data_IF_332546158253
#
_entry.id   IF_332546158253
#
_cell.length_a   1.000
_cell.length_b   1.000
_cell.length_c   1.000
_cell.angle_alpha   90.00
_cell.angle_beta   90.00
_cell.angle_gamma   90.00
#
_symmetry.space_group_name_H-M   'P 1'
#
loop_
_entity.id
_entity.type
_entity.pdbx_description
1 polymer ?
#
# COMPACT_ATOMS: atom_id res chain seq x y z
N UNK A 1 19.67 5.01 3.26
CA UNK A 1 18.33 4.16 3.32
C UNK A 1 18.85 3.02 2.32
N UNK A 2 18.59 3.19 1.07
CA UNK A 2 18.85 2.51 -0.05
C UNK A 2 19.77 1.36 0.10
N UNK A 3 21.25 1.94 0.71
CA UNK A 3 22.19 1.06 0.49
C UNK A 3 22.02 -0.33 1.52
N UNK A 4 21.13 -0.03 2.57
CA UNK A 4 20.75 -1.42 3.09
C UNK A 4 19.81 -1.99 2.67
N UNK A 5 19.13 -1.17 1.80
CA UNK A 5 17.85 -2.48 1.04
C UNK A 5 18.66 -3.68 0.47
N UNK A 6 17.60 -5.03 0.49
CA UNK A 6 18.52 -6.09 -0.47
C UNK A 6 17.87 -5.68 -1.75
N UNK A 7 18.36 -6.27 -2.76
CA UNK A 7 18.06 -6.40 -4.41
C UNK A 7 16.47 -6.43 -4.52
N UNK A 8 15.68 -7.18 -3.76
CA UNK A 8 14.14 -7.22 -3.46
C UNK A 8 13.72 -6.45 -3.37
N UNK A 9 14.04 -6.02 -2.15
CA UNK A 9 13.39 -4.74 -1.26
C UNK A 9 13.52 -3.67 -2.47
N UNK A 10 14.52 -2.88 -2.67
CA UNK A 10 14.84 -2.32 -4.16
C UNK A 10 14.19 -2.81 -5.21
N UNK A 11 13.71 -3.34 -5.78
CA UNK A 11 12.78 -3.71 -6.88
C UNK A 11 11.60 -3.32 -6.67
N UNK A 12 10.73 -3.55 -5.13
CA UNK A 12 9.47 -3.68 -4.26
C UNK A 12 9.61 -2.37 -5.01
N UNK A 13 10.17 -1.05 -4.32
CA UNK A 13 10.28 0.11 -4.15
C UNK A 13 10.26 1.04 -5.95
N UNK A 14 11.03 0.56 -6.67
CA UNK A 14 11.15 0.57 -8.15
C UNK A 14 9.85 0.44 -8.78
N UNK A 15 9.36 -0.98 -8.20
CA UNK A 15 7.63 -0.90 -8.64
C UNK A 15 6.61 0.03 -8.66
N UNK A 16 6.62 0.15 -7.43
CA UNK A 16 6.09 0.82 -6.42
C UNK A 16 6.00 1.98 -7.54
N UNK A 17 7.15 2.94 -7.69
CA UNK A 17 6.77 4.22 -8.26
C UNK A 17 6.67 3.51 -9.76
N UNK A 18 7.02 2.87 -10.53
CA UNK A 18 6.00 2.20 -11.41
C UNK A 18 4.65 2.19 -11.61
N UNK A 19 4.11 1.51 -10.47
CA UNK A 19 2.55 1.64 -10.40
C UNK A 19 1.89 2.85 -10.31
N UNK A 20 2.83 3.97 -9.48
CA UNK A 20 2.18 5.22 -9.62
C UNK A 20 2.18 5.82 -10.64
N UNK A 21 3.25 5.66 -11.68
CA UNK A 21 3.71 6.25 -12.98
C UNK A 21 2.30 5.58 -14.05
N UNK A 22 2.12 4.50 -13.82
CA UNK A 22 0.99 3.82 -14.72
C UNK A 22 -0.28 4.41 -14.48
N UNK A 23 -0.65 4.69 -13.04
CA UNK A 23 -1.42 5.40 -12.72
C UNK A 23 -1.97 6.56 -12.87
N UNK A 24 -0.58 7.11 -13.42
CA UNK A 24 -0.80 8.99 -13.26
C UNK A 24 -0.94 9.78 -12.33
N UNK A 25 -0.76 8.70 -10.72
CA UNK A 25 -0.79 9.51 -9.79
C UNK A 25 0.67 10.25 -9.26
N UNK A 26 0.26 11.27 -8.69
CA UNK A 26 1.50 12.46 -8.72
C UNK A 26 2.35 12.43 -7.37
N UNK A 27 2.10 10.67 -6.10
CA UNK A 27 2.70 10.38 -5.86
C UNK A 27 2.86 8.76 -5.18
N UNK A 28 3.63 8.25 -4.86
CA UNK A 28 3.57 6.97 -4.07
C UNK A 28 2.66 6.17 -3.33
N UNK A 29 1.92 5.74 -2.83
CA UNK A 29 1.37 5.23 -1.71
C UNK A 29 1.53 3.99 -1.46
N UNK A 30 0.78 3.30 -0.02
CA UNK A 30 1.32 2.48 0.43
C UNK A 30 0.35 1.30 -0.72
N UNK A 31 -0.15 1.61 -0.84
CA UNK A 31 -1.34 0.56 -1.96
C UNK A 31 -0.24 0.37 -3.26
N UNK A 32 0.68 1.53 -3.78
CA UNK A 32 1.62 0.95 -5.37
C UNK A 32 2.94 0.13 -3.97
N UNK A 33 3.08 0.35 -3.12
CA UNK A 33 3.86 -0.89 -2.23
C UNK A 33 3.31 -2.01 -2.03
N UNK A 34 2.17 -2.25 -1.93
CA UNK A 34 1.53 -3.60 -1.77
C UNK A 34 1.19 -4.22 -3.45
N UNK A 35 0.82 -3.33 -4.11
CA UNK A 35 0.66 -3.92 -6.00
C UNK A 35 2.44 -4.11 -6.29
N UNK A 36 3.45 -3.21 -5.90
CA UNK A 36 4.74 -3.64 -5.73
C UNK A 36 5.26 -5.43 -5.59
N UNK A 37 4.65 -5.57 -4.38
CA UNK A 37 5.09 -6.53 -3.87
C UNK A 37 4.54 -8.24 -4.30
N UNK A 38 3.27 -7.62 -4.98
CA UNK A 38 2.71 -8.54 -5.50
C UNK A 38 2.83 -8.96 -6.63
N UNK A 39 3.57 -7.99 -7.61
CA UNK A 39 3.91 -8.15 -8.78
C UNK A 39 5.45 -9.28 -8.53
N UNK A 40 6.02 -9.40 -7.64
CA UNK A 40 7.37 -9.88 -7.25
C UNK A 40 7.21 -11.51 -6.84
N UNK A 41 8.04 -12.09 -7.74
CA UNK A 41 8.56 -13.43 -7.78
C UNK A 41 9.51 -13.91 -7.50
N UNK A 42 9.56 -15.20 -6.72
CA UNK A 42 11.01 -15.67 -6.53
C UNK A 42 11.67 -15.01 -5.03
N UNK A 43 10.72 -14.31 -4.35
CA UNK A 43 11.18 -14.00 -3.09
C UNK A 43 10.69 -14.00 -1.89
N UNK A 44 10.98 -13.65 -0.55
CA UNK A 44 10.68 -14.32 0.87
C UNK A 44 9.21 -13.74 0.63
N UNK A 45 8.64 -12.53 0.31
CA UNK A 45 7.31 -11.66 0.76
C UNK A 45 6.40 -12.64 -0.45
N UNK A 46 6.64 -12.96 -1.68
CA UNK A 46 6.01 -13.41 -2.16
C UNK A 46 5.49 -14.43 -2.37
N UNK A 47 7.26 -15.21 -1.62
CA UNK A 47 6.70 -16.77 -0.73
C UNK A 47 5.53 -16.61 -0.06
N UNK A 48 5.63 -15.48 0.94
CA UNK A 48 4.72 -15.56 2.10
C UNK A 48 3.08 -15.08 1.72
N UNK A 49 3.09 -14.50 0.97
CA UNK A 49 1.70 -14.31 -0.16
C UNK A 49 1.04 -15.85 -0.82
N UNK A 50 2.09 -16.23 -1.20
CA UNK A 50 1.23 -17.21 -2.05
C UNK A 50 1.17 -18.47 -1.05
N UNK A 51 1.63 -18.67 0.08
CA UNK A 51 1.79 -19.57 0.91
C UNK A 51 0.30 -19.34 1.40
N UNK A 52 -0.46 -17.82 1.70
CA UNK A 52 -1.74 -17.17 2.47
C UNK A 52 -2.65 -17.25 1.00
N UNK A 53 -2.34 -17.65 -0.09
CA UNK A 53 -3.55 -17.69 -1.09
C UNK A 53 -3.62 -15.84 -1.65
N UNK A 54 -2.64 -15.22 -1.22
CA UNK A 54 -3.19 -13.48 -1.44
C UNK A 54 -2.86 -13.43 -2.25
N UNK A 55 -1.99 -14.31 -2.99
CA UNK A 55 -1.41 -13.93 -4.89
C UNK A 55 -2.48 -14.47 -6.05
N UNK A 56 -3.73 -15.58 -5.37
CA UNK A 56 -4.48 -16.11 -6.21
C UNK A 56 -5.94 -14.70 -5.84
N UNK A 57 -5.98 -13.95 -5.14
CA UNK A 57 -6.95 -12.61 -4.75
C UNK A 57 -6.12 -11.75 -4.86
N UNK A 58 -5.07 -11.55 -5.93
CA UNK A 58 -4.67 -10.27 -6.65
C UNK A 58 -5.92 -9.27 -7.09
N UNK A 59 -6.70 -9.97 -7.96
CA UNK A 59 -7.86 -8.85 -8.61
C UNK A 59 -8.70 -8.67 -7.43
N UNK A 60 -9.32 -9.26 -6.33
CA UNK A 60 -10.14 -8.83 -5.31
C UNK A 60 -8.97 -7.21 -4.58
N UNK A 61 -8.11 -7.76 -3.77
CA UNK A 61 -7.22 -6.88 -3.47
C UNK A 61 -6.75 -5.86 -4.03
N UNK A 62 -6.86 -5.74 -5.12
CA UNK A 62 -6.58 -4.49 -6.48
C UNK A 62 -7.70 -3.48 -6.35
N UNK A 63 -9.27 -4.23 -6.58
CA UNK A 63 -10.32 -3.78 -6.28
C UNK A 63 -10.96 -3.42 -5.25
N UNK A 64 -10.96 -3.58 -4.05
CA UNK A 64 -10.68 -3.17 -2.49
C UNK A 64 -9.82 -1.79 -2.73
N UNK A 65 -8.57 -1.64 -2.92
CA UNK A 65 -7.66 -0.83 -3.17
C UNK A 65 -8.39 0.36 -3.96
N UNK A 66 -8.90 0.05 -4.86
CA UNK A 66 -9.98 1.14 -6.53
C UNK A 66 -11.02 1.55 -5.24
N UNK A 67 -11.30 0.90 -4.74
CA UNK A 67 -12.61 1.33 -3.91
C UNK A 67 -12.33 2.14 -2.78
N UNK A 68 -11.03 1.78 -2.00
CA UNK A 68 -11.41 3.02 -0.80
C UNK A 68 -10.09 4.19 -1.68
N UNK A 69 -9.70 4.28 -2.42
CA UNK A 69 -9.22 5.27 -3.49
C UNK A 69 -10.56 6.52 -3.38
N UNK A 70 -11.32 5.60 -4.32
CA UNK A 70 -12.36 6.27 -4.61
C UNK A 70 -13.05 7.17 -3.62
N UNK A 71 -13.13 6.36 -2.18
CA UNK A 71 -13.95 7.28 -1.09
C UNK A 71 -12.60 8.07 -0.31
N UNK A 72 -11.96 8.23 -1.11
CA UNK A 72 -10.70 9.44 -0.68
C UNK A 72 -9.72 8.83 0.22
N UNK A 73 -9.14 7.30 0.02
CA UNK A 73 -8.21 6.74 0.95
C UNK A 73 -8.56 6.12 2.07
N UNK A 74 -10.21 6.33 1.90
CA UNK A 74 -10.69 5.88 3.29
C UNK A 74 -11.14 4.17 3.46
N UNK A 75 -10.44 3.85 4.89
CA UNK A 75 -10.54 1.81 4.95
C UNK A 75 -12.15 1.56 4.74
N UNK A 76 -12.47 0.50 5.04
CA UNK A 76 -13.93 0.01 5.41
C UNK A 76 -14.31 0.26 6.69
N UNK A 77 -13.00 0.17 7.45
CA UNK A 77 -13.84 0.37 9.24
C UNK A 77 -13.61 1.79 9.31
N UNK A 78 -13.05 2.65 8.73
CA UNK A 78 -13.28 3.75 8.80
C UNK A 78 -14.71 4.29 8.39
N UNK A 79 -14.98 4.25 7.10
CA UNK A 79 -16.65 3.84 6.67
C UNK A 79 -17.47 3.80 7.62
N UNK A 80 -17.54 2.00 8.19
CA UNK A 80 -18.46 1.58 9.26
C UNK A 80 -18.56 2.62 10.62
N UNK A 81 -16.95 3.30 10.82
CA UNK A 81 -17.36 4.26 12.34
C UNK A 81 -17.76 5.30 11.63
N UNK A 82 -17.80 5.69 10.54
CA UNK A 82 -18.76 6.95 9.73
C UNK A 82 -20.26 6.79 10.10
N UNK A 83 -20.42 5.50 9.55
CA UNK A 83 -21.77 5.02 9.16
C UNK A 83 -22.41 5.04 10.49
N UNK A 84 -21.89 4.77 11.81
CA UNK A 84 -22.01 4.66 13.06
C UNK A 84 -22.16 5.91 13.61
N UNK A 85 -22.24 7.02 12.87
CA UNK A 85 -22.17 8.39 13.58
C UNK A 85 -23.59 8.81 12.62
N UNK A 86 -24.01 7.89 11.31
CA UNK A 86 -25.45 8.95 10.64
C UNK A 86 -24.43 9.28 9.22
N UNK A 87 -23.45 9.17 9.14
CA UNK A 87 -22.92 10.21 7.71
C UNK A 87 -22.68 8.36 6.92
N UNK A 88 -22.94 8.66 5.94
CA UNK A 88 -23.05 7.86 4.49
C UNK A 88 -21.77 8.11 3.32
N UNK A 89 -20.64 7.50 3.52
CA UNK A 89 -19.44 7.98 2.90
C UNK A 89 -19.54 7.89 1.59
N UNK A 90 -20.67 6.52 1.01
CA UNK A 90 -21.25 6.31 -0.44
C UNK A 90 -21.95 7.65 -1.12
N UNK A 91 -22.39 8.30 0.02
CA UNK A 91 -23.79 8.95 -0.78
C UNK A 91 -22.93 10.67 -0.76
N UNK A 92 -21.87 10.82 0.10
CA UNK A 92 -21.09 11.82 -0.02
C UNK A 92 -20.04 11.76 -1.21
N UNK A 93 -19.54 10.43 -1.46
CA UNK A 93 -18.54 9.96 -2.90
C UNK A 93 -19.54 10.29 -4.23
N UNK A 94 -21.10 9.47 -4.43
CA UNK A 94 -21.77 9.82 -5.51
C UNK A 94 -21.93 11.05 -5.71
N UNK A 95 -22.67 12.30 -4.75
CA UNK A 95 -22.98 13.31 -4.51
C UNK A 95 -21.27 14.14 -5.33
N UNK A 96 -19.87 14.00 -4.37
CA UNK A 96 -19.21 14.71 -4.90
C UNK A 96 -18.81 14.47 -6.57
N UNK A 97 -18.84 12.96 -6.98
CA UNK A 97 -18.71 12.80 -8.22
C UNK A 97 -19.79 13.38 -9.36
N UNK A 98 -20.71 13.27 -8.98
CA UNK A 98 -21.82 14.01 -10.03
C UNK A 98 -21.19 15.13 -10.31
N UNK A 99 -21.26 16.19 -9.17
CA UNK A 99 -20.73 17.53 -9.06
C UNK A 99 -19.49 18.03 -9.80
N UNK A 100 -18.27 16.83 -9.64
CA UNK A 100 -17.27 16.81 -9.83
C UNK A 100 -16.36 16.16 -11.09
N UNK A 101 -17.13 15.64 -11.31
CA UNK A 101 -16.42 14.10 -11.97
C UNK A 101 -16.00 12.63 -10.98
N UNK A 102 -16.28 11.76 -11.60
CA UNK A 102 -15.79 10.46 -10.95
C UNK A 102 -14.22 10.34 -10.75
N UNK A 103 -14.03 9.92 -9.46
CA UNK A 103 -12.81 9.80 -8.58
C UNK A 103 -13.00 11.09 -7.79
N UNK A 104 -13.39 12.29 -7.89
CA UNK A 104 -13.38 13.66 -7.44
C UNK A 104 -12.79 14.07 -5.90
N UNK A 105 -12.96 12.77 -5.25
CA UNK A 105 -12.38 12.44 -4.20
C UNK A 105 -11.30 11.98 -4.11
N UNK A 106 -10.90 11.20 -5.28
CA UNK A 106 -9.45 10.06 -4.75
C UNK A 106 -8.38 11.33 -4.74
N UNK A 107 -7.55 11.17 -4.02
CA UNK A 107 -6.12 12.20 -3.74
C UNK A 107 -5.66 12.88 -5.26
N UNK A 108 -6.52 12.19 -6.46
CA UNK A 108 -5.76 12.67 -7.51
C UNK A 108 -6.13 13.79 -7.83
N UNK A 109 -7.55 14.61 -7.38
CA UNK A 109 -8.35 15.40 -7.96
C UNK A 109 -7.77 16.84 -7.11
N UNK A 110 -7.73 16.92 -5.59
CA UNK A 110 -7.45 17.75 -4.89
C UNK A 110 -5.75 18.64 -5.12
N UNK A 111 -5.02 17.97 -6.54
CA UNK A 111 -4.31 18.05 -7.06
C UNK A 111 -4.84 19.42 -8.38
N UNK A 112 -5.33 19.92 -7.81
CA UNK A 112 -6.08 21.06 -8.63
C UNK A 112 -5.39 22.26 -9.14
N UNK A 113 -4.53 22.82 -8.12
CA UNK A 113 -3.90 23.71 -8.33
C UNK A 113 -2.12 23.42 -8.68
N UNK A 114 -1.84 21.50 -9.00
CA UNK A 114 -0.63 21.64 -9.26
C UNK A 114 -0.70 21.21 -10.68
N UNK A 115 -1.80 21.35 -11.84
CA UNK A 115 -2.05 20.58 -12.77
C UNK A 115 -0.57 21.37 -14.44
N UNK A 116 0.15 22.30 -13.58
CA UNK A 116 1.76 22.68 -13.87
C UNK A 116 2.60 22.35 -13.91
N UNK A 117 2.76 21.54 -12.26
CA UNK A 117 4.01 20.88 -12.24
C UNK A 117 4.06 19.67 -12.33
N UNK A 118 4.75 19.47 -13.25
CA UNK A 118 5.43 17.66 -13.52
C UNK A 118 6.49 18.07 -12.74
N UNK A 119 6.40 16.77 -12.13
CA UNK A 119 7.68 16.70 -11.16
C UNK A 119 9.15 17.39 -11.31
N UNK A 120 9.59 18.09 -10.52
CA UNK A 120 11.01 18.61 -10.79
C UNK A 120 12.03 17.67 -11.57
N UNK A 121 11.72 16.46 -11.41
CA UNK A 121 12.77 15.42 -11.42
C UNK A 121 12.04 13.93 -12.15
N UNK A 122 10.60 14.22 -12.62
CA UNK A 122 9.92 13.55 -13.55
C UNK A 122 9.90 11.81 -13.18
N UNK A 123 10.09 11.98 -11.39
CA UNK A 123 9.46 11.01 -10.57
C UNK A 123 8.41 11.23 -9.93
N UNK A 124 7.43 10.16 -9.44
CA UNK A 124 6.72 10.30 -7.91
C UNK A 124 7.56 10.12 -6.67
N UNK A 125 7.18 11.27 -5.95
CA UNK A 125 7.27 11.17 -4.18
C UNK A 125 6.55 10.52 -3.76
N UNK A 126 6.93 10.36 -2.57
CA UNK A 126 6.50 9.15 -1.74
C UNK A 126 5.59 10.03 -0.74
N UNK A 127 4.56 9.82 -0.53
CA UNK A 127 3.55 10.15 0.49
C UNK A 127 3.76 9.86 1.93
N UNK A 128 3.41 11.17 3.07
CA UNK A 128 3.98 10.29 4.76
C UNK A 128 3.72 9.09 4.71
N UNK A 129 2.77 8.13 4.61
CA UNK A 129 2.32 7.61 4.76
C UNK A 129 2.92 5.85 3.68
N UNK A 130 3.45 6.23 2.57
CA UNK A 130 4.36 5.22 2.44
C UNK A 130 5.89 5.53 2.81
N UNK A 131 6.09 6.73 3.07
CA UNK A 131 7.21 6.92 4.04
C UNK A 131 7.42 6.32 5.62
N UNK A 132 5.83 6.11 6.12
CA UNK A 132 6.59 5.51 7.45
C UNK A 132 6.18 3.92 7.34
N UNK A 133 5.71 3.39 5.75
CA UNK A 133 5.98 2.03 5.79
C UNK A 133 7.35 1.83 5.98
N UNK A 134 8.25 2.23 4.94
CA UNK A 134 10.05 2.84 4.85
C UNK A 134 10.79 2.36 6.71
N UNK A 135 10.03 3.39 7.16
CA UNK A 135 10.67 3.65 8.35
C UNK A 135 10.32 2.36 8.93
N UNK A 136 9.06 1.72 8.89
CA UNK A 136 8.71 0.94 9.87
C UNK A 136 9.46 -0.25 9.34
N UNK A 137 9.63 -1.02 8.16
CA UNK A 137 10.27 -1.96 7.64
C UNK A 137 11.80 -1.93 7.76
N UNK A 138 12.35 -0.67 8.27
CA UNK A 138 13.99 -0.33 8.66
C UNK A 138 13.63 -0.91 10.47
N UNK A 139 12.74 -0.67 10.90
CA UNK A 139 12.62 -1.17 12.30
C UNK A 139 12.20 -2.40 12.49
N UNK A 140 12.02 -3.08 11.86
CA UNK A 140 11.54 -4.09 11.63
C UNK A 140 12.52 -5.51 11.48
N UNK A 141 13.54 -4.83 10.54
CA UNK A 141 15.05 -5.53 10.58
C UNK A 141 15.74 -5.55 11.51
N UNK A 142 15.93 -4.63 12.15
CA UNK A 142 16.57 -3.44 13.45
C UNK A 142 16.24 -4.83 14.53
N UNK A 143 15.16 -4.82 14.79
CA UNK A 143 14.18 -5.51 15.93
C UNK A 143 14.60 -7.16 15.80
N UNK A 144 14.90 -7.72 14.43
CA UNK A 144 15.41 -9.01 13.98
C UNK A 144 16.87 -9.41 14.10
N UNK A 145 17.57 -8.01 14.16
CA UNK A 145 19.22 -7.84 14.04
C UNK A 145 19.56 -7.87 12.99
N UNK A 146 18.93 -8.03 11.77
CA UNK A 146 19.20 -7.64 10.82
C UNK A 146 19.95 -6.46 9.83
N UNK A 147 20.91 -6.47 9.30
CA UNK A 147 21.85 -5.86 8.94
C UNK A 147 21.10 -4.89 7.22
N UNK A 148 20.46 -6.06 6.82
CA UNK A 148 19.97 -5.27 5.73
C UNK A 148 18.39 -5.53 5.64
N UNK A 149 17.25 -4.41 4.81
CA UNK A 149 15.95 -3.97 4.82
C UNK A 149 15.69 -5.16 3.72
N UNK A 150 15.02 -6.50 3.74
CA UNK A 150 14.58 -7.31 2.92
C UNK A 150 12.91 -6.78 2.23
N UNK A 151 12.33 -7.50 1.50
CA UNK A 151 11.09 -7.42 0.79
C UNK A 151 10.29 -7.42 1.82
N UNK A 152 10.38 -8.84 2.58
CA UNK A 152 9.28 -9.63 3.99
C UNK A 152 9.22 -8.34 4.73
N UNK A 153 10.39 -7.51 5.45
CA UNK A 153 9.84 -6.17 6.08
C UNK A 153 8.87 -5.61 5.82
N UNK A 154 8.79 -4.84 4.53
CA UNK A 154 8.27 -3.94 3.75
C UNK A 154 6.64 -4.57 3.43
N UNK A 155 6.22 -6.17 3.55
CA UNK A 155 5.73 -6.69 3.47
C UNK A 155 4.80 -6.51 5.07
N UNK A 156 5.62 -6.79 5.84
CA UNK A 156 5.14 -6.71 7.15
C UNK A 156 5.48 -5.36 8.19
N UNK A 157 5.46 -4.40 7.09
CA UNK A 157 5.23 -3.04 7.64
C UNK A 157 3.75 -2.68 7.25
N UNK A 158 3.30 -3.10 6.07
CA UNK A 158 2.17 -2.80 5.69
C UNK A 158 1.22 -3.52 6.17
N UNK A 159 1.47 -4.89 6.79
CA UNK A 159 0.36 -5.29 7.81
C UNK A 159 0.33 -4.92 9.12
N UNK A 160 1.27 -4.13 9.57
CA UNK A 160 1.15 -3.51 10.98
C UNK A 160 0.84 -1.92 10.97
N UNK A 161 1.14 -1.04 10.02
CA UNK A 161 0.51 0.05 9.77
C UNK A 161 -1.07 -0.16 9.44
N UNK A 162 -1.49 0.79 9.94
CA UNK A 162 -3.19 1.02 9.75
C UNK A 162 -3.38 1.94 8.13
N UNK A 163 -4.22 1.66 7.46
CA UNK A 163 -4.61 2.53 6.26
C UNK A 163 -4.90 1.45 4.89
N UNK A 164 -5.79 1.58 4.07
CA UNK A 164 -6.23 0.86 2.80
C UNK A 164 -5.31 -0.67 2.73
N UNK A 165 -3.79 -0.44 2.74
CA UNK A 165 -2.81 -1.43 1.92
C UNK A 165 -3.09 -2.39 2.93
N UNK A 166 -2.72 -2.15 4.42
CA UNK A 166 -3.09 -3.19 5.48
C UNK A 166 -4.56 -4.31 5.51
N UNK A 167 -5.08 -3.29 5.66
CA UNK A 167 -6.65 -3.80 5.69
C UNK A 167 -6.88 -4.51 4.43
N UNK A 168 -7.16 -4.17 3.25
CA UNK A 168 -7.14 -4.92 1.68
C UNK A 168 -6.34 -6.73 2.20
N UNK A 169 -4.99 -6.18 2.90
CA UNK A 169 -3.84 -7.15 2.63
C UNK A 169 -4.40 -8.13 3.82
N UNK A 170 -5.12 -7.62 5.04
CA UNK A 170 -5.89 -8.58 6.17
C UNK A 170 -7.02 -9.16 5.35
N UNK A 171 -8.05 -8.60 5.27
CA UNK A 171 -9.25 -8.88 4.37
C UNK A 171 -9.20 -10.49 3.41
N UNK A 172 -7.15 -10.09 2.96
CA UNK A 172 -6.82 -11.15 1.88
C UNK A 172 -6.47 -12.77 3.23
N UNK A 173 -6.23 -12.30 3.85
CA UNK A 173 -5.78 -13.43 4.86
C UNK A 173 -4.19 -12.89 4.95
N UNK A 174 -3.29 -12.49 4.78
CA UNK A 174 -1.81 -11.40 4.99
C UNK A 174 -2.27 -10.40 6.04
N UNK A 175 -3.09 -10.83 7.50
CA UNK A 175 -2.33 -10.19 8.53
C UNK A 175 -1.05 -10.14 9.00
N UNK A 176 -0.45 -9.65 9.90
CA UNK A 176 0.82 -9.32 10.73
C UNK A 176 0.90 -10.85 11.25
N UNK A 177 -0.06 -10.93 12.15
CA UNK A 177 0.56 -12.65 12.73
C UNK A 177 0.56 -13.74 11.60
N UNK A 178 0.20 -13.65 10.70
CA UNK A 178 -0.14 -15.21 9.45
C UNK A 178 1.88 -14.74 9.16
N UNK A 179 1.92 -13.74 8.40
CA UNK A 179 2.85 -13.55 7.77
C UNK A 179 4.02 -13.44 8.53
N UNK A 180 4.11 -12.71 9.46
CA UNK A 180 4.93 -13.29 11.10
C UNK A 180 5.60 -14.55 11.06
N UNK A 181 4.40 -15.31 10.93
CA UNK A 181 4.54 -16.55 11.22
C UNK A 181 5.52 -17.30 10.25
N UNK A 182 5.06 -17.11 8.87
CA UNK A 182 5.65 -17.62 7.56
C UNK A 182 7.29 -16.62 7.43
N UNK A 183 6.88 -15.63 7.66
CA UNK A 183 8.86 -14.93 7.24
C UNK A 183 9.58 -14.94 8.65
N UNK A 184 9.22 -15.72 9.84
CA UNK A 184 10.35 -16.11 10.58
C UNK A 184 10.92 -17.28 10.15
N UNK A 185 12.27 -17.00 10.49
CA UNK A 185 13.35 -17.81 10.82
C UNK A 185 12.97 -19.20 11.04
N UNK A 186 13.47 -20.66 10.62
CA UNK A 186 12.85 -21.52 11.01
C UNK A 186 13.54 -22.13 12.56
N UNK A 187 12.98 -22.74 13.03
CA UNK A 187 13.32 -22.93 14.87
C UNK A 187 14.50 -24.02 14.24
N UNK A 188 15.64 -23.39 14.87
CA UNK A 188 16.79 -24.33 14.54
C UNK A 188 16.81 -25.51 15.94
#
# INVERSE_FOLDING_TARGET
MFERFTADARGVVAGAVEHASRAGSPVVTEEHLLLALLDREGTRASFALASLGVTDRRAELAEALAAGRRRGGMSRAEEDALAGLGISVQEIVARVEEAHGPGALSGETLSGETRGKAWPSGRPSFTKGAKKVLEKALGLAVARRQKHIGDEHLLLALAVLPGLAGEALAECGGTYASLARLLSPPAA
#
